data_IF_615882731630
#
_entry.id   IF_615882731630
#
_cell.length_a   1.000
_cell.length_b   1.000
_cell.length_c   1.000
_cell.angle_alpha   90.00
_cell.angle_beta   90.00
_cell.angle_gamma   90.00
#
_symmetry.space_group_name_H-M   'P 1'
#
loop_
_entity.id
_entity.type
_entity.pdbx_description
1 polymer ?
#
# COMPACT_ATOMS: atom_id res chain seq x y z
N UNK A 1 19.87 14.86 8.87
CA UNK A 1 21.16 14.12 8.58
C UNK A 1 21.74 15.20 7.70
N UNK A 2 23.35 16.00 7.95
CA UNK A 2 23.42 16.93 6.96
C UNK A 2 25.24 16.26 6.20
N UNK A 3 25.35 16.82 5.22
CA UNK A 3 26.37 16.29 4.59
C UNK A 3 26.97 16.40 3.43
N UNK A 4 28.39 16.79 3.75
CA UNK A 4 29.42 17.67 2.82
C UNK A 4 28.77 17.64 1.70
N UNK A 5 28.85 19.05 0.86
CA UNK A 5 28.82 18.96 -0.74
C UNK A 5 29.71 20.15 -1.04
N UNK A 6 30.16 19.58 -2.57
CA UNK A 6 30.97 20.91 -3.08
C UNK A 6 30.64 21.49 -3.77
N UNK A 7 30.50 22.79 -3.82
CA UNK A 7 30.09 23.72 -4.47
C UNK A 7 30.60 24.11 -5.55
N UNK A 8 30.26 23.98 -6.77
CA UNK A 8 31.14 23.56 -7.81
C UNK A 8 31.35 25.31 -8.75
N UNK A 9 30.15 25.89 -8.52
CA UNK A 9 29.94 27.39 -9.37
C UNK A 9 29.08 28.26 -8.21
N UNK A 10 29.09 29.06 -8.13
CA UNK A 10 27.85 30.40 -7.95
C UNK A 10 27.74 31.30 -8.88
N UNK A 11 26.67 31.91 -9.79
CA UNK A 11 26.83 32.95 -10.58
C UNK A 11 25.09 33.81 -10.21
N UNK A 12 25.74 35.20 -10.00
CA UNK A 12 24.76 36.03 -9.65
C UNK A 12 24.17 36.70 -10.90
N UNK A 13 23.01 36.75 -11.44
CA UNK A 13 22.30 37.94 -12.62
C UNK A 13 20.78 38.43 -11.66
N UNK A 14 21.59 39.79 -11.25
CA UNK A 14 20.09 40.20 -10.71
C UNK A 14 19.96 39.81 -9.34
N UNK A 15 18.78 39.76 -9.07
CA UNK A 15 18.12 39.23 -7.70
C UNK A 15 18.21 37.10 -7.62
N UNK A 16 18.62 37.11 -8.64
CA UNK A 16 18.92 35.41 -8.94
C UNK A 16 20.04 35.02 -8.57
N UNK A 17 19.83 33.93 -7.42
CA UNK A 17 22.00 32.89 -7.48
C UNK A 17 21.47 31.37 -7.65
N UNK A 18 22.64 31.24 -9.02
CA UNK A 18 22.65 29.67 -9.48
C UNK A 18 23.54 29.26 -8.31
N UNK A 19 23.36 28.50 -7.85
CA UNK A 19 24.39 27.20 -7.57
C UNK A 19 24.38 25.87 -8.03
N UNK A 20 26.09 25.44 -8.46
CA UNK A 20 25.95 24.07 -8.87
C UNK A 20 26.57 23.83 -7.71
N UNK A 21 26.19 22.31 -7.18
CA UNK A 21 26.64 21.40 -6.11
C UNK A 21 26.69 20.03 -6.51
N UNK A 22 27.73 19.35 -6.04
CA UNK A 22 28.08 17.69 -6.44
C UNK A 22 28.53 17.45 -5.14
N UNK A 23 27.48 16.00 -5.33
CA UNK A 23 27.25 15.11 -4.08
C UNK A 23 27.91 13.82 -4.44
N UNK A 24 28.66 13.44 -3.75
CA UNK A 24 29.48 12.09 -4.31
C UNK A 24 28.17 10.99 -2.97
N UNK A 25 27.15 10.20 -4.20
CA UNK A 25 26.39 9.27 -3.53
C UNK A 25 26.73 8.32 -2.83
N UNK A 26 28.22 7.86 -3.27
CA UNK A 26 28.89 6.93 -1.99
C UNK A 26 29.24 7.42 -1.05
N UNK A 27 29.00 8.65 -0.74
CA UNK A 27 29.80 9.03 0.87
C UNK A 27 28.36 8.99 1.68
N UNK A 28 27.17 9.35 1.25
CA UNK A 28 26.13 9.03 1.69
C UNK A 28 25.46 7.82 2.22
N UNK A 29 24.98 7.48 3.33
CA UNK A 29 24.49 6.76 4.47
C UNK A 29 22.74 6.34 4.00
N UNK A 30 22.44 5.98 2.29
CA UNK A 30 21.37 6.01 2.47
C UNK A 30 20.26 5.25 3.05
N UNK A 31 19.50 5.87 3.53
CA UNK A 31 18.08 4.93 4.21
C UNK A 31 17.16 4.62 2.96
N UNK A 32 16.41 3.43 2.79
CA UNK A 32 15.32 3.41 2.12
C UNK A 32 14.33 4.48 2.67
N UNK A 33 13.53 4.86 2.17
CA UNK A 33 13.06 4.91 1.00
C UNK A 33 12.90 6.30 -0.10
N UNK A 34 12.86 7.41 0.72
CA UNK A 34 12.52 8.74 0.33
C UNK A 34 13.38 9.61 0.89
N UNK A 35 14.29 10.78 0.01
CA UNK A 35 14.74 11.75 0.49
C UNK A 35 14.57 13.07 0.32
N UNK A 36 13.57 13.65 0.91
CA UNK A 36 13.70 15.12 0.58
C UNK A 36 14.87 15.75 0.72
N UNK A 37 14.89 16.96 0.11
CA UNK A 37 15.94 18.10 -0.62
C UNK A 37 15.53 19.35 -0.39
N UNK A 38 16.05 19.90 0.95
CA UNK A 38 15.91 21.10 1.58
C UNK A 38 17.08 22.14 1.81
N UNK A 39 16.58 23.21 1.26
CA UNK A 39 17.63 24.24 1.59
C UNK A 39 17.77 25.12 2.87
N UNK A 40 19.05 25.02 3.55
CA UNK A 40 19.35 25.60 4.96
C UNK A 40 19.29 26.84 4.62
N UNK A 41 18.23 28.26 5.17
CA UNK A 41 19.31 29.20 5.07
C UNK A 41 19.35 29.71 6.51
N UNK A 42 20.94 29.99 6.76
CA UNK A 42 21.47 30.67 7.93
C UNK A 42 21.43 32.05 8.07
N UNK A 43 20.63 32.75 9.30
CA UNK A 43 21.29 34.58 9.14
C UNK A 43 22.31 34.36 10.27
N UNK A 44 22.95 35.25 9.95
CA UNK A 44 24.52 35.49 11.23
C UNK A 44 23.70 36.42 12.07
N UNK A 45 22.99 35.61 13.12
CA UNK A 45 22.36 36.70 13.53
C UNK A 45 21.27 35.99 14.38
N UNK A 46 20.48 35.17 13.98
CA UNK A 46 19.17 34.59 14.52
C UNK A 46 19.55 32.94 14.39
N UNK A 47 19.26 32.32 15.94
CA UNK A 47 19.18 31.16 15.32
C UNK A 47 17.83 30.63 14.55
N UNK A 48 17.15 30.88 14.02
CA UNK A 48 16.19 30.42 13.26
C UNK A 48 16.81 30.17 11.79
N UNK A 49 16.76 29.09 11.63
CA UNK A 49 16.89 27.86 10.35
C UNK A 49 15.45 28.19 9.26
N UNK A 50 15.69 28.54 8.41
CA UNK A 50 14.36 28.27 7.50
C UNK A 50 14.80 27.22 6.41
N UNK A 51 14.10 26.29 6.86
CA UNK A 51 13.57 25.29 5.60
C UNK A 51 12.88 25.41 4.29
N UNK A 52 14.02 26.00 3.38
CA UNK A 52 13.24 25.92 2.09
C UNK A 52 13.31 24.79 0.85
N UNK A 53 11.90 24.01 0.58
CA UNK A 53 11.85 23.21 -0.27
C UNK A 53 12.46 23.39 -1.65
N UNK A 54 12.95 22.69 -2.25
CA UNK A 54 13.42 22.99 -3.81
C UNK A 54 12.53 22.58 -4.50
N UNK A 55 11.74 23.63 -5.26
CA UNK A 55 10.13 23.67 -5.88
C UNK A 55 10.63 23.46 -7.85
N UNK A 56 10.06 22.64 -8.61
CA UNK A 56 10.04 22.91 -9.79
C UNK A 56 9.05 23.86 -10.47
N UNK A 57 9.51 24.69 -11.87
CA UNK A 57 8.61 25.53 -12.90
C UNK A 57 8.06 24.53 -13.65
N UNK A 58 6.85 24.96 -14.33
CA UNK A 58 5.97 24.45 -15.84
C UNK A 58 7.03 23.71 -16.46
N UNK A 59 8.32 24.16 -17.24
CA UNK A 59 8.95 23.39 -18.24
C UNK A 59 10.14 22.61 -17.21
N UNK A 60 10.59 22.60 -16.17
CA UNK A 60 11.28 21.60 -15.84
C UNK A 60 10.09 20.30 -15.53
N UNK A 61 8.97 20.50 -14.93
CA UNK A 61 7.80 19.29 -15.57
C UNK A 61 7.75 18.79 -16.28
N UNK A 62 7.49 19.72 -17.55
CA UNK A 62 8.26 18.74 -19.16
C UNK A 62 9.13 17.94 -19.08
N UNK A 63 10.06 18.04 -18.70
CA UNK A 63 11.33 17.59 -18.31
C UNK A 63 11.28 16.15 -17.14
N UNK A 64 10.37 16.06 -16.40
CA UNK A 64 10.57 14.92 -15.48
C UNK A 64 10.27 13.91 -16.28
N UNK A 65 9.95 13.83 -17.49
CA UNK A 65 10.00 12.81 -18.30
C UNK A 65 11.24 12.17 -18.52
N UNK A 66 12.29 12.66 -18.52
CA UNK A 66 13.95 12.94 -19.16
C UNK A 66 14.62 12.71 -17.46
N UNK A 67 14.11 12.57 -16.53
CA UNK A 67 15.01 12.77 -15.25
C UNK A 67 14.91 11.22 -15.05
N UNK A 68 13.87 10.10 -15.33
CA UNK A 68 14.04 8.87 -14.95
C UNK A 68 15.33 8.42 -16.15
N UNK A 69 15.40 8.92 -16.54
CA UNK A 69 16.79 8.41 -17.26
C UNK A 69 18.20 8.17 -16.90
N UNK A 70 18.22 9.49 -15.98
CA UNK A 70 19.53 9.76 -15.19
C UNK A 70 19.25 9.20 -13.86
N UNK A 71 18.47 7.77 -13.55
CA UNK A 71 18.88 7.16 -12.64
C UNK A 71 19.95 5.97 -12.62
N UNK A 72 20.74 6.55 -11.25
CA UNK A 72 22.52 6.03 -10.82
C UNK A 72 21.82 4.64 -10.18
N UNK A 73 22.70 3.73 -10.66
CA UNK A 73 22.49 2.83 -10.01
C UNK A 73 23.76 2.36 -9.11
N UNK A 74 23.41 2.21 -7.83
CA UNK A 74 24.94 1.95 -6.99
C UNK A 74 25.84 0.84 -6.70
N UNK A 75 26.52 0.93 -6.49
CA UNK A 75 27.72 -0.68 -6.51
C UNK A 75 26.68 -1.57 -5.73
N UNK A 76 26.25 -1.12 -4.67
CA UNK A 76 25.18 -2.18 -3.83
C UNK A 76 23.47 -2.51 -4.32
N UNK A 77 23.74 -2.25 -5.74
CA UNK A 77 22.50 -2.66 -6.96
C UNK A 77 20.88 -2.21 -6.42
N UNK A 78 21.39 -0.99 -5.59
CA UNK A 78 20.32 0.03 -4.96
C UNK A 78 20.11 1.17 -6.67
N UNK A 79 18.83 1.45 -7.05
CA UNK A 79 18.39 2.95 -7.68
C UNK A 79 18.40 4.00 -6.81
N UNK A 80 19.45 4.97 -7.63
CA UNK A 80 18.87 6.31 -6.96
C UNK A 80 18.38 7.03 -8.02
N UNK A 81 17.30 7.66 -8.11
CA UNK A 81 17.03 8.42 -8.97
C UNK A 81 16.23 9.82 -8.69
N UNK A 82 15.53 11.18 -9.41
CA UNK A 82 15.07 12.74 -8.71
C UNK A 82 13.59 11.45 -8.92
N UNK A 83 13.11 12.37 -8.07
CA UNK A 83 11.24 12.69 -8.14
C UNK A 83 11.27 13.97 -7.58
N UNK A 84 9.56 13.90 -7.88
CA UNK A 84 8.78 15.49 -7.55
C UNK A 84 7.51 14.85 -6.82
N UNK A 85 7.56 14.88 -5.51
CA UNK A 85 6.36 15.14 -4.59
C UNK A 85 5.16 15.60 -5.13
N UNK A 86 4.16 15.10 -4.79
CA UNK A 86 2.30 15.94 -4.60
C UNK A 86 2.53 17.33 -4.34
N UNK A 87 3.65 17.93 -3.44
CA UNK A 87 3.74 19.35 -3.48
C UNK A 87 4.80 20.17 -4.61
N UNK A 88 4.82 19.48 -5.43
CA UNK A 88 5.90 19.54 -6.27
C UNK A 88 7.69 19.87 -6.11
N UNK A 89 7.81 19.72 -4.93
CA UNK A 89 9.41 19.99 -4.09
C UNK A 89 10.23 18.21 -5.13
N UNK A 90 11.50 19.05 -5.16
CA UNK A 90 12.33 17.92 -5.25
C UNK A 90 12.64 17.28 -4.34
N UNK A 91 12.60 15.70 -4.69
CA UNK A 91 13.09 14.52 -3.62
C UNK A 91 14.15 13.31 -4.61
N UNK A 92 14.33 12.73 -3.77
CA UNK A 92 15.28 11.31 -4.61
C UNK A 92 14.33 9.94 -3.77
N UNK A 93 14.31 9.12 -4.57
CA UNK A 93 14.32 7.61 -4.02
C UNK A 93 15.22 6.57 -4.30
N UNK A 94 15.83 6.01 -2.93
CA UNK A 94 16.87 4.95 -2.99
C UNK A 94 15.69 3.72 -2.47
N UNK A 95 16.27 3.15 -3.43
CA UNK A 95 15.52 1.43 -3.26
C UNK A 95 16.03 0.53 -4.07
N UNK A 96 15.98 -0.81 -4.02
CA UNK A 96 16.39 -1.89 -4.70
C UNK A 96 15.22 -1.64 -6.49
N UNK A 97 15.89 -2.16 -6.98
CA UNK A 97 15.73 -2.43 -8.30
C UNK A 97 14.47 -3.93 -8.09
N UNK A 98 13.31 -3.17 -8.74
CA UNK A 98 11.88 -3.98 -8.61
C UNK A 98 11.84 -4.83 -9.73
N UNK A 99 10.98 -5.87 -9.60
CA UNK A 99 10.59 -6.73 -10.76
C UNK A 99 10.20 -5.89 -11.98
N UNK A 100 9.28 -5.12 -12.00
CA UNK A 100 9.12 -4.54 -13.09
C UNK A 100 9.70 -2.86 -13.65
N UNK A 101 11.01 -2.86 -13.13
CA UNK A 101 11.45 -1.53 -13.55
C UNK A 101 13.00 -2.03 -14.56
N UNK A 102 12.80 -2.86 -15.58
CA UNK A 102 13.64 -3.33 -16.52
C UNK A 102 12.88 -2.66 -18.38
N UNK A 103 13.42 -3.07 -19.01
CA UNK A 103 13.33 -2.52 -20.75
C UNK A 103 11.98 -3.29 -20.87
N UNK A 104 12.44 -4.66 -20.79
CA UNK A 104 10.98 -5.45 -20.88
C UNK A 104 9.82 -5.15 -20.63
N UNK A 105 9.73 -4.25 -19.60
CA UNK A 105 8.41 -4.14 -19.26
C UNK A 105 7.88 -2.98 -20.25
N UNK A 106 8.49 -2.05 -20.66
CA UNK A 106 8.31 -1.25 -21.39
C UNK A 106 8.14 -1.50 -22.85
N UNK A 107 8.91 -2.49 -23.21
CA UNK A 107 8.32 -2.87 -24.70
C UNK A 107 7.20 -3.69 -24.29
N UNK A 108 6.47 -4.93 -23.44
CA UNK A 108 5.07 -5.14 -22.85
C UNK A 108 4.14 -4.06 -23.15
N UNK A 109 4.26 -2.43 -22.48
CA UNK A 109 3.43 -1.61 -22.15
C UNK A 109 3.22 -1.43 -24.16
N UNK A 110 4.37 -0.99 -24.72
CA UNK A 110 3.78 -0.58 -26.50
C UNK A 110 3.27 -1.90 -27.03
N UNK A 111 3.71 -3.04 -26.48
CA UNK A 111 2.60 -3.88 -27.71
C UNK A 111 1.52 -4.33 -26.90
N UNK A 112 1.24 -3.81 -25.20
CA UNK A 112 0.03 -3.75 -25.06
C UNK A 112 -1.05 -2.81 -25.42
N UNK A 113 -0.62 -1.56 -25.97
CA UNK A 113 -1.00 -0.30 -26.87
C UNK A 113 -0.87 -0.86 -28.03
N UNK A 114 -0.20 -1.19 -28.24
CA UNK A 114 -0.36 -1.49 -29.89
C UNK A 114 -1.41 -2.50 -30.05
N UNK A 115 -1.59 -3.62 -29.85
CA UNK A 115 -2.69 -4.80 -29.26
C UNK A 115 -4.36 -4.44 -29.45
N UNK A 116 -4.26 -2.65 -28.28
CA UNK A 116 -5.36 -2.48 -27.87
C UNK A 116 -5.84 -1.53 -28.78
N UNK A 117 -4.94 -0.55 -29.49
CA UNK A 117 -5.47 -0.09 -30.76
C UNK A 117 -6.16 -0.84 -32.43
N UNK A 118 -5.31 -1.63 -32.27
CA UNK A 118 -5.74 -2.76 -33.65
C UNK A 118 -7.15 -3.26 -33.47
N UNK A 119 -6.97 -3.72 -32.01
CA UNK A 119 -8.45 -4.67 -31.57
C UNK A 119 -9.46 -3.81 -30.33
N UNK A 120 -9.52 -2.51 -30.83
CA UNK A 120 -10.11 -1.52 -30.16
C UNK A 120 -12.05 -2.24 -29.74
N UNK A 121 -12.70 -2.00 -30.70
CA UNK A 121 -13.87 -2.73 -30.50
C UNK A 121 -14.11 -4.32 -29.55
N UNK A 122 -13.22 -5.14 -30.18
CA UNK A 122 -13.07 -6.40 -29.33
C UNK A 122 -13.25 -6.07 -28.12
N UNK A 123 -12.22 -5.43 -27.33
CA UNK A 123 -11.59 -4.92 -26.02
C UNK A 123 -12.74 -4.45 -25.56
N UNK A 124 -13.38 -3.20 -25.84
CA UNK A 124 -14.36 -2.62 -25.66
C UNK A 124 -15.08 -3.36 -25.20
N UNK A 125 -15.71 -4.16 -26.24
CA UNK A 125 -16.75 -4.72 -26.14
C UNK A 125 -17.13 -5.99 -25.07
N UNK A 126 -15.77 -6.09 -24.42
CA UNK A 126 -15.50 -7.14 -23.21
C UNK A 126 -16.42 -6.17 -22.13
N UNK A 127 -16.35 -5.54 -22.03
CA UNK A 127 -16.86 -4.92 -20.63
C UNK A 127 -16.20 -5.12 -19.56
N UNK A 128 -14.93 -4.82 -19.39
CA UNK A 128 -14.40 -5.17 -18.25
C UNK A 128 -14.25 -4.66 -17.28
N UNK A 129 -14.34 -5.68 -15.85
CA UNK A 129 -14.41 -5.55 -14.53
C UNK A 129 -12.59 -5.91 -13.93
N UNK A 130 -11.83 -4.98 -13.30
CA UNK A 130 -10.88 -5.55 -12.62
C UNK A 130 -11.15 -5.52 -11.27
N UNK A 131 -10.99 -6.93 -11.17
CA UNK A 131 -11.17 -6.55 -9.24
C UNK A 131 -9.11 -7.12 -8.59
N UNK A 132 -9.15 -6.43 -8.05
CA UNK A 132 -7.76 -6.75 -6.82
C UNK A 132 -7.24 -6.42 -5.49
N UNK A 133 -6.78 -6.36 -4.78
CA UNK A 133 -6.18 -6.41 -3.21
C UNK A 133 -4.65 -6.46 -3.16
N UNK A 134 -3.75 -5.94 -2.52
CA UNK A 134 -2.78 -5.96 -1.94
C UNK A 134 -1.99 -5.91 -2.65
N UNK A 135 -1.65 -4.64 -3.67
CA UNK A 135 -0.97 -4.77 -5.11
C UNK A 135 -0.79 -5.86 -5.71
N UNK A 136 -2.38 -6.53 -6.43
CA UNK A 136 -2.39 -7.87 -6.73
C UNK A 136 -1.46 -9.48 -6.20
N UNK A 137 -1.32 -8.88 -4.76
CA UNK A 137 0.01 -10.29 -4.37
C UNK A 137 -0.69 -11.07 -3.35
N UNK A 138 -1.91 -11.15 -3.26
CA UNK A 138 -2.85 -12.14 -2.20
C UNK A 138 -4.07 -12.42 -2.58
N UNK A 139 -5.16 -12.91 -2.42
CA UNK A 139 -6.41 -13.45 -2.28
C UNK A 139 -7.03 -13.21 -1.07
N UNK A 140 -6.97 -12.83 0.13
CA UNK A 140 -7.36 -13.15 1.55
C UNK A 140 -8.31 -11.90 1.78
N UNK A 141 -8.61 -10.59 0.95
CA UNK A 141 -9.36 -9.31 1.64
C UNK A 141 -11.19 -9.30 1.37
N UNK A 142 -11.81 -8.45 0.88
CA UNK A 142 -12.64 -8.32 0.35
C UNK A 142 -12.95 -8.20 -1.16
N UNK A 143 -11.51 -8.05 -1.35
CA UNK A 143 -11.35 -8.16 -3.02
C UNK A 143 -11.85 -9.88 -3.37
N UNK A 144 -11.15 -10.79 -3.23
CA UNK A 144 -11.57 -11.78 -3.14
C UNK A 144 -12.24 -12.26 -2.93
N UNK A 145 -13.54 -11.94 -1.82
CA UNK A 145 -14.80 -12.58 -1.47
C UNK A 145 -15.76 -11.97 -2.08
N UNK A 146 -15.60 -10.74 -2.47
CA UNK A 146 -16.68 -10.25 -3.34
C UNK A 146 -16.25 -10.69 -5.28
N UNK A 147 -14.88 -11.30 -5.55
CA UNK A 147 -15.44 -11.94 -7.07
C UNK A 147 -15.66 -12.76 -6.13
N UNK A 148 -15.11 -13.89 -5.57
CA UNK A 148 -15.77 -15.22 -5.41
C UNK A 148 -16.98 -15.26 -5.30
N UNK A 149 -18.02 -13.99 -4.70
CA UNK A 149 -19.64 -14.10 -4.79
C UNK A 149 -19.81 -13.98 -5.99
N UNK A 150 -19.27 -13.33 -6.99
CA UNK A 150 -20.02 -12.86 -8.71
C UNK A 150 -19.56 -14.37 -8.93
N UNK A 151 -18.27 -14.73 -9.47
CA UNK A 151 -18.15 -16.05 -9.83
C UNK A 151 -19.39 -17.18 -9.44
N UNK A 152 -19.48 -17.60 -8.25
CA UNK A 152 -20.30 -17.91 -7.59
C UNK A 152 -21.48 -18.30 -7.77
N UNK A 153 -22.25 -16.92 -7.97
CA UNK A 153 -23.90 -16.24 -8.40
C UNK A 153 -24.00 -15.75 -9.76
N UNK A 154 -22.89 -16.25 -10.63
CA UNK A 154 -23.12 -15.64 -12.17
C UNK A 154 -23.84 -13.89 -12.10
N UNK A 155 -23.02 -13.36 -11.16
CA UNK A 155 -23.19 -12.26 -11.29
C UNK A 155 -23.08 -11.37 -12.98
N UNK A 156 -22.01 -11.88 -13.29
CA UNK A 156 -21.56 -11.00 -14.72
C UNK A 156 -22.19 -10.94 -15.49
N UNK A 157 -23.25 -11.97 -15.58
CA UNK A 157 -24.33 -11.83 -16.48
C UNK A 157 -25.37 -10.89 -15.70
N UNK A 158 -25.63 -10.65 -14.73
CA UNK A 158 -26.60 -9.29 -14.19
C UNK A 158 -25.88 -8.09 -14.43
N UNK A 159 -24.68 -7.85 -13.83
CA UNK A 159 -24.03 -6.88 -14.01
C UNK A 159 -23.85 -6.21 -15.40
N UNK A 160 -23.40 -7.27 -16.57
CA UNK A 160 -23.21 -6.83 -17.74
C UNK A 160 -22.07 -6.26 -18.05
N UNK A 161 -21.55 -7.10 -17.27
CA UNK A 161 -19.53 -7.00 -17.03
C UNK A 161 -18.62 -8.11 -17.22
N UNK A 162 -17.37 -8.33 -17.98
CA UNK A 162 -16.82 -9.69 -17.39
C UNK A 162 -15.78 -9.46 -15.99
N UNK A 163 -15.68 -9.57 -15.45
CA UNK A 163 -15.07 -9.96 -13.74
C UNK A 163 -13.86 -10.31 -13.84
N UNK A 164 -12.81 -9.72 -13.88
CA UNK A 164 -11.56 -10.55 -13.46
C UNK A 164 -10.63 -10.11 -12.72
N UNK A 165 -9.63 -11.31 -11.91
CA UNK A 165 -9.14 -10.74 -10.44
C UNK A 165 -7.70 -10.81 -11.12
N UNK A 166 -6.93 -9.87 -10.68
CA UNK A 166 -5.70 -9.47 -10.75
C UNK A 166 -4.97 -9.91 -10.00
N UNK A 167 -3.66 -10.93 -9.79
CA UNK A 167 -2.85 -11.57 -9.26
C UNK A 167 -1.50 -11.90 -9.46
N UNK A 168 -0.89 -11.97 -8.99
CA UNK A 168 0.97 -12.50 -9.33
C UNK A 168 0.80 -13.70 -9.62
N UNK A 169 1.63 -14.19 -10.29
CA UNK A 169 1.34 -15.87 -10.70
C UNK A 169 2.58 -16.71 -9.39
N UNK A 170 3.33 -15.93 -8.62
CA UNK A 170 3.90 -16.46 -7.45
C UNK A 170 3.24 -15.93 -5.42
N UNK A 171 1.92 -15.94 -6.28
CA UNK A 171 0.89 -14.98 -4.67
C UNK A 171 1.21 -16.73 -4.24
N UNK A 172 1.35 -16.85 -3.07
CA UNK A 172 0.93 -18.06 -1.72
C UNK A 172 -0.42 -18.30 -2.11
N UNK A 173 -1.38 -17.35 -2.30
CA UNK A 173 -3.33 -17.67 -2.54
C UNK A 173 -3.53 -18.08 -3.65
N UNK A 174 -2.37 -18.55 -4.81
CA UNK A 174 -2.60 -18.72 -6.17
C UNK A 174 -3.90 -19.87 -6.07
N UNK A 175 -3.90 -21.07 -5.31
CA UNK A 175 -4.69 -22.01 -5.04
C UNK A 175 -6.01 -21.81 -4.71
N UNK A 176 -6.07 -20.82 -4.22
CA UNK A 176 -7.73 -19.99 -3.85
C UNK A 176 -8.53 -19.74 -5.41
N UNK A 177 -7.66 -18.62 -5.91
CA UNK A 177 -8.24 -18.06 -7.06
C UNK A 177 -7.93 -19.53 -8.44
N UNK A 178 -7.24 -20.52 -8.46
CA UNK A 178 -7.25 -21.60 -9.25
C UNK A 178 -8.29 -22.01 -9.24
N UNK A 179 -9.23 -22.16 -9.16
CA UNK A 179 -11.00 -22.78 -9.61
C UNK A 179 -11.79 -21.56 -10.59
N UNK A 180 -11.31 -20.60 -10.65
CA UNK A 180 -11.87 -19.71 -11.10
C UNK A 180 -10.99 -18.44 -12.50
N UNK A 181 -10.01 -19.49 -13.04
CA UNK A 181 -8.45 -19.65 -14.14
C UNK A 181 -8.90 -18.84 -14.90
N UNK A 182 -10.39 -19.19 -15.85
CA UNK A 182 -10.47 -18.52 -16.66
C UNK A 182 -11.28 -16.89 -16.77
N UNK A 183 -11.16 -16.27 -15.27
CA UNK A 183 -11.56 -15.03 -14.80
C UNK A 183 -10.24 -14.46 -14.23
N UNK A 184 -9.10 -15.39 -14.71
CA UNK A 184 -7.68 -14.66 -13.66
C UNK A 184 -6.51 -14.13 -14.60
N UNK A 185 -6.18 -12.95 -14.26
CA UNK A 185 -5.40 -12.18 -14.73
C UNK A 185 -3.92 -11.92 -14.22
N UNK A 186 -2.96 -12.68 -14.42
CA UNK A 186 -1.70 -12.36 -14.20
C UNK A 186 -1.14 -10.80 -14.18
N UNK A 187 -1.07 -10.28 -13.09
CA UNK A 187 -0.25 -8.39 -12.92
C UNK A 187 0.76 -8.90 -13.74
N UNK A 188 0.84 -7.58 -14.63
CA UNK A 188 1.94 -6.89 -14.94
C UNK A 188 2.71 -7.58 -16.53
N UNK A 189 1.28 -8.08 -16.88
CA UNK A 189 1.40 -9.21 -18.14
C UNK A 189 0.43 -8.14 -19.31
N UNK A 190 1.25 -8.89 -20.84
CA UNK A 190 0.22 -8.05 -21.62
C UNK A 190 -1.00 -7.87 -22.13
N UNK A 191 -1.57 -9.17 -21.18
CA UNK A 191 -3.03 -9.35 -21.11
C UNK A 191 -3.58 -8.38 -19.96
N UNK A 192 -2.99 -8.27 -18.89
CA UNK A 192 -2.99 -7.47 -18.09
C UNK A 192 -3.55 -6.16 -18.33
N UNK A 193 -2.27 -5.04 -18.83
CA UNK A 193 -2.12 -3.89 -19.47
C UNK A 193 -3.08 -3.80 -20.65
N UNK A 194 -3.65 -4.84 -21.73
CA UNK A 194 -4.68 -4.76 -22.58
C UNK A 194 -6.08 -4.63 -21.96
N UNK A 195 -6.53 -5.51 -20.37
CA UNK A 195 -7.36 -4.72 -19.91
C UNK A 195 -7.42 -3.66 -18.93
N UNK A 196 -6.34 -3.24 -18.62
CA UNK A 196 -6.72 -1.54 -18.06
C UNK A 196 -6.66 -0.93 -19.04
N UNK A 197 -6.72 -1.24 -20.32
CA UNK A 197 -6.64 -0.28 -21.55
C UNK A 197 -8.22 -0.25 -21.58
N UNK A 198 -8.95 -1.11 -21.39
CA UNK A 198 -10.41 -1.90 -22.27
C UNK A 198 -11.43 -1.62 -20.67
N UNK A 199 -10.87 -1.71 -19.22
CA UNK A 199 -11.91 -1.70 -18.51
C UNK A 199 -12.41 -0.63 -18.07
N UNK A 200 -13.36 -0.69 -17.96
CA UNK A 200 -14.54 0.38 -17.42
C UNK A 200 -14.95 0.60 -16.04
N UNK A 201 -14.19 0.01 -14.84
CA UNK A 201 -14.61 -0.47 -13.79
C UNK A 201 -13.39 -0.88 -12.87
N UNK A 202 -12.98 -0.52 -11.91
CA UNK A 202 -12.01 -1.07 -10.82
C UNK A 202 -12.57 -1.13 -9.45
N UNK A 203 -12.32 -2.39 -9.16
CA UNK A 203 -12.62 -2.72 -7.59
C UNK A 203 -11.56 -3.09 -6.75
N UNK A 204 -11.09 -2.10 -6.09
CA UNK A 204 -10.13 -2.89 -5.24
C UNK A 204 -10.06 -2.63 -3.55
N UNK A 205 -9.34 -3.28 -2.69
CA UNK A 205 -9.22 -3.07 -1.17
C UNK A 205 -8.04 -1.63 -1.07
N UNK A 206 -7.43 -1.95 -2.19
CA UNK A 206 -5.77 -0.99 -2.23
C UNK A 206 -6.58 0.86 -2.96
N UNK A 207 -5.64 1.64 -3.27
CA UNK A 207 -5.54 2.59 -3.61
C UNK A 207 -5.57 2.01 -5.21
N UNK A 208 -6.38 2.69 -5.87
CA UNK A 208 -6.49 2.78 -7.59
C UNK A 208 -4.88 2.48 -8.41
N UNK A 209 -3.82 3.35 -7.95
CA UNK A 209 -2.56 2.93 -8.62
C UNK A 209 -2.21 1.91 -8.09
N UNK A 210 -2.60 0.91 -7.30
CA UNK A 210 -2.09 -0.31 -7.12
C UNK A 210 -2.47 -1.42 -7.98
N UNK A 211 -3.04 -0.95 -9.10
CA UNK A 211 -3.59 -2.46 -10.09
C UNK A 211 -2.19 -2.11 -10.83
N UNK A 212 -1.52 -1.27 -11.00
CA UNK A 212 -0.09 -0.95 -11.63
C UNK A 212 1.04 -1.26 -10.95
N UNK A 213 2.32 -1.85 -11.01
CA UNK A 213 3.14 -1.59 -10.25
C UNK A 213 3.75 -0.23 -10.66
N UNK A 214 4.45 0.41 -9.15
CA UNK A 214 5.35 1.36 -9.09
C UNK A 214 7.18 1.45 -9.73
N UNK A 215 7.34 2.42 -10.47
CA UNK A 215 8.57 1.85 -11.08
C UNK A 215 9.28 3.39 -11.56
N UNK A 216 10.43 3.04 -11.12
CA UNK A 216 11.46 4.19 -11.78
C UNK A 216 11.07 4.80 -12.74
N UNK A 217 10.88 4.44 -13.57
CA UNK A 217 10.08 5.02 -15.05
C UNK A 217 8.78 5.02 -15.00
N UNK A 218 8.43 6.72 -15.65
CA UNK A 218 7.10 6.29 -16.02
C UNK A 218 6.18 6.34 -17.03
N UNK A 219 5.39 5.45 -16.50
CA UNK A 219 4.39 4.77 -17.15
C UNK A 219 3.11 5.54 -17.70
N UNK A 220 3.00 5.50 -19.11
CA UNK A 220 1.76 5.81 -19.28
C UNK A 220 0.18 5.21 -19.50
N UNK A 221 0.73 3.83 -18.42
CA UNK A 221 -0.68 3.38 -18.16
C UNK A 221 -1.25 4.27 -16.81
N UNK A 222 0.24 4.74 -15.73
CA UNK A 222 -0.54 5.72 -15.02
C UNK A 222 -1.47 6.73 -15.44
N UNK A 223 -1.55 7.07 -16.19
CA UNK A 223 -2.71 8.30 -16.59
C UNK A 223 -4.06 7.42 -16.83
N UNK A 224 -4.31 6.00 -17.78
CA UNK A 224 -5.27 5.28 -17.73
C UNK A 224 -5.88 5.02 -16.17
N UNK A 225 -4.94 4.48 -15.42
CA UNK A 225 -5.49 3.92 -14.26
C UNK A 225 -6.03 4.91 -13.43
N UNK A 226 -5.83 6.12 -13.35
CA UNK A 226 -6.29 7.52 -12.91
C UNK A 226 -7.58 8.27 -13.29
N UNK A 227 -8.36 7.04 -14.74
CA UNK A 227 -9.30 7.91 -15.23
C UNK A 227 -9.86 6.90 -14.75
N UNK A 228 -10.04 5.36 -14.78
CA UNK A 228 -10.74 4.39 -14.20
C UNK A 228 -11.72 4.90 -13.17
N UNK A 229 -13.18 4.75 -13.56
CA UNK A 229 -14.04 4.20 -12.11
C UNK A 229 -13.47 3.53 -11.49
N UNK A 230 -13.85 3.70 -9.82
CA UNK A 230 -13.33 3.29 -8.61
C UNK A 230 -14.09 3.15 -7.35
N UNK A 231 -14.35 1.54 -7.36
CA UNK A 231 -15.19 1.11 -6.54
C UNK A 231 -13.87 0.69 -5.10
N UNK A 232 -13.74 1.38 -3.65
CA UNK A 232 -12.56 0.84 -2.58
C UNK A 232 -13.47 0.02 -2.10
N UNK A 233 -13.41 -0.98 -1.96
CA UNK A 233 -13.90 -2.12 -0.38
C UNK A 233 -13.01 -1.73 0.54
N UNK A 234 -12.01 -1.12 0.99
CA UNK A 234 -11.54 -0.63 1.98
C UNK A 234 -10.74 -2.30 2.12
N UNK A 235 -9.95 -2.50 3.06
CA UNK A 235 -9.21 -3.25 3.76
C UNK A 235 -8.86 -3.24 5.58
N UNK A 236 -9.66 -2.14 5.99
CA UNK A 236 -9.91 -2.13 7.45
C UNK A 236 -11.30 -1.35 7.76
N UNK A 237 -11.91 -0.88 8.98
CA UNK A 237 -12.59 0.24 9.19
C UNK A 237 -12.01 1.19 9.65
N UNK A 238 -12.42 2.41 8.78
CA UNK A 238 -12.17 3.70 9.06
C UNK A 238 -12.78 4.67 10.07
N UNK A 239 -12.04 4.41 11.07
CA UNK A 239 -12.83 4.82 12.19
C UNK A 239 -11.61 6.20 13.17
N UNK A 240 -10.27 5.70 13.88
CA UNK A 240 -10.07 6.28 14.80
C UNK A 240 -8.62 6.89 14.01
N UNK A 241 -8.19 6.08 13.04
CA UNK A 241 -7.04 6.68 12.15
C UNK A 241 -7.50 7.83 10.93
N UNK A 242 -6.62 9.14 11.23
CA UNK A 242 -6.74 9.78 10.36
C UNK A 242 -6.03 9.68 8.59
N UNK A 243 -6.80 9.51 7.82
CA UNK A 243 -6.28 8.99 6.19
C UNK A 243 -7.02 9.80 5.22
N UNK A 244 -7.67 10.65 5.81
CA UNK A 244 -8.11 11.66 5.03
C UNK A 244 -7.35 12.42 4.02
N UNK A 245 -6.68 12.83 4.06
CA UNK A 245 -5.10 13.63 3.04
C UNK A 245 -4.99 12.45 2.17
N UNK A 246 -5.14 11.20 2.29
CA UNK A 246 -4.61 10.21 1.03
C UNK A 246 -5.93 9.66 0.75
N UNK A 247 -6.96 9.35 1.09
CA UNK A 247 -8.40 8.94 0.67
C UNK A 247 -9.90 9.92 0.33
N UNK A 248 -9.51 10.89 0.88
CA UNK A 248 -10.23 11.98 0.78
C UNK A 248 -10.58 12.20 -0.54
N UNK A 249 -11.69 12.95 -0.73
CA UNK A 249 -12.17 13.38 -2.23
C UNK A 249 -11.11 14.12 -3.39
N UNK A 250 -11.28 13.60 -4.35
CA UNK A 250 -9.56 14.69 -4.77
C UNK A 250 -8.57 14.48 -4.49
N UNK A 251 -8.08 13.27 -3.49
CA UNK A 251 -6.80 12.65 -2.75
C UNK A 251 -5.91 11.71 -3.66
N UNK A 252 -4.85 11.61 -3.86
CA UNK A 252 -4.73 9.96 -4.38
C UNK A 252 -4.74 8.84 -4.77
N UNK A 253 -5.65 8.75 -3.02
CA UNK A 253 -6.32 7.54 -3.13
C UNK A 253 -8.23 7.47 -3.31
N UNK A 254 -8.54 9.07 -3.76
CA UNK A 254 -9.43 8.96 -3.94
C UNK A 254 -10.35 7.99 -4.69
N UNK A 255 -11.45 7.74 -4.71
CA UNK A 255 -12.63 6.60 -5.96
C UNK A 255 -13.91 7.12 -6.20
N UNK A 256 -15.03 6.57 -6.69
CA UNK A 256 -15.84 7.29 -7.01
C UNK A 256 -17.14 6.52 -6.09
N UNK A 257 -17.12 5.57 -5.33
CA UNK A 257 -17.81 5.04 -4.48
C UNK A 257 -16.90 4.54 -3.23
N UNK A 258 -16.99 4.62 -2.02
CA UNK A 258 -16.60 4.42 -0.72
C UNK A 258 -17.69 3.19 -0.03
N UNK A 259 -16.97 1.99 0.46
CA UNK A 259 -17.55 0.80 1.27
C UNK A 259 -17.20 1.02 2.41
N UNK A 260 -18.38 1.04 3.28
CA UNK A 260 -18.16 0.74 4.50
C UNK A 260 -18.89 0.32 5.34
N UNK A 261 -18.66 -0.11 6.62
CA UNK A 261 -18.88 -1.21 7.26
C UNK A 261 -20.37 -0.73 8.36
N UNK A 262 -20.47 1.11 8.62
CA UNK A 262 -21.57 0.98 9.38
C UNK A 262 -21.88 2.53 9.06
N UNK A 263 -22.99 2.78 9.62
CA UNK A 263 -23.78 4.00 9.25
C UNK A 263 -22.80 5.13 9.71
N UNK A 264 -22.06 4.67 11.23
CA UNK A 264 -21.45 5.62 11.88
C UNK A 264 -20.01 5.82 11.22
N UNK A 265 -19.70 5.17 10.47
CA UNK A 265 -18.49 5.03 9.55
C UNK A 265 -18.58 5.95 8.22
N UNK A 266 -19.70 5.93 7.97
CA UNK A 266 -20.57 6.36 6.85
C UNK A 266 -20.40 7.64 6.87
N UNK A 267 -20.81 8.50 8.43
CA UNK A 267 -20.70 9.88 8.81
C UNK A 267 -19.63 10.06 9.03
N UNK A 268 -18.73 9.19 9.36
CA UNK A 268 -16.66 9.47 9.49
C UNK A 268 -16.16 10.42 8.06
N UNK A 269 -16.69 9.32 6.53
CA UNK A 269 -16.27 9.22 5.44
C UNK A 269 -17.30 10.86 5.24
N UNK A 270 -18.33 11.08 5.28
CA UNK A 270 -18.96 12.30 4.80
C UNK A 270 -18.41 13.77 5.55
N UNK A 271 -18.24 13.39 6.49
CA UNK A 271 -17.57 14.79 7.63
C UNK A 271 -16.55 15.05 7.00
N UNK A 272 -15.35 13.81 6.82
CA UNK A 272 -14.20 14.25 7.36
C UNK A 272 -13.38 13.89 5.74
N UNK A 273 -13.67 13.12 4.98
CA UNK A 273 -13.30 13.13 3.82
C UNK A 273 -13.78 13.85 2.34
N UNK A 274 -14.64 14.42 2.55
CA UNK A 274 -15.56 15.25 1.57
C UNK A 274 -16.21 14.45 0.23
N UNK A 275 -17.04 13.31 1.01
CA UNK A 275 -17.47 12.60 -0.26
C UNK A 275 -19.30 13.00 0.38
N UNK A 276 -19.98 12.66 -0.80
CA UNK A 276 -21.49 13.14 -0.80
C UNK A 276 -21.66 11.62 -0.18
N UNK A 277 -23.45 11.97 0.14
CA UNK A 277 -24.37 10.76 1.19
C UNK A 277 -23.93 9.49 0.19
N UNK A 278 -24.58 9.94 -1.63
CA UNK A 278 -24.64 8.98 -2.10
C UNK A 278 -23.08 8.41 -3.02
N UNK A 279 -22.05 8.53 -2.67
CA UNK A 279 -20.82 7.51 -2.96
C UNK A 279 -19.98 7.56 -1.64
N UNK A 280 -21.01 7.12 -0.57
CA UNK A 280 -20.69 6.13 0.53
C UNK A 280 -21.43 5.03 0.88
N UNK A 281 -21.35 3.34 0.73
CA UNK A 281 -22.32 2.53 0.73
C UNK A 281 -22.08 2.01 1.69
N UNK A 282 -23.09 1.43 2.89
CA UNK A 282 -22.90 0.67 3.86
C UNK A 282 -23.05 -0.58 3.73
N UNK A 283 -22.54 -1.57 2.90
CA UNK A 283 -22.72 -2.83 2.49
C UNK A 283 -21.97 -3.84 3.85
N UNK A 284 -21.12 -3.45 4.30
CA UNK A 284 -19.89 -4.16 5.43
C UNK A 284 -18.82 -4.85 4.56
N UNK A 285 -18.37 -5.29 5.24
CA UNK A 285 -16.93 -5.72 3.99
C UNK A 285 -17.16 -7.46 4.04
N UNK A 286 -17.16 -8.06 2.66
CA UNK A 286 -17.19 -9.19 1.82
C UNK A 286 -16.37 -10.06 2.38
N UNK A 287 -15.35 -9.91 3.18
CA UNK A 287 -14.44 -10.69 4.19
C UNK A 287 -15.22 -11.53 4.85
N UNK A 288 -16.41 -10.73 5.57
CA UNK A 288 -17.04 -10.96 6.74
C UNK A 288 -18.19 -11.93 6.56
N UNK A 289 -18.77 -12.11 5.53
CA UNK A 289 -19.90 -12.98 5.19
C UNK A 289 -19.23 -15.01 5.53
N UNK A 290 -17.68 -14.78 5.39
CA UNK A 290 -17.26 -16.32 5.81
C UNK A 290 -17.04 -16.49 6.95
N UNK A 291 -17.34 -15.27 8.15
CA UNK A 291 -16.89 -15.64 9.49
C UNK A 291 -18.33 -16.45 10.29
N UNK A 292 -18.20 -17.08 10.77
CA UNK A 292 -18.97 -17.99 11.58
C UNK A 292 -19.04 -18.06 13.21
N UNK A 293 -19.84 -18.04 13.88
CA UNK A 293 -19.23 -18.31 15.42
C UNK A 293 -19.18 -19.39 15.37
N UNK A 294 -18.01 -19.41 15.90
CA UNK A 294 -17.59 -21.07 16.49
C UNK A 294 -17.31 -21.05 17.87
N UNK A 295 -17.30 -19.93 18.88
CA UNK A 295 -17.10 -19.35 19.67
C UNK A 295 -18.13 -20.61 20.81
N UNK A 296 -18.77 -21.48 20.74
CA UNK A 296 -19.88 -22.20 21.64
C UNK A 296 -18.79 -23.06 21.98
N UNK A 297 -18.34 -23.21 23.30
CA UNK A 297 -17.56 -23.96 24.26
C UNK A 297 -16.13 -23.72 23.70
N UNK A 298 -15.38 -22.24 23.22
CA UNK A 298 -14.41 -22.06 22.93
C UNK A 298 -14.13 -20.84 24.09
N UNK A 299 -12.85 -21.59 24.95
CA UNK A 299 -12.01 -20.93 26.16
C UNK A 299 -10.54 -19.78 25.72
N UNK A 300 -11.15 -19.20 24.30
CA UNK A 300 -9.94 -18.44 24.03
C UNK A 300 -10.04 -17.31 23.66
N UNK A 301 -9.13 -16.96 23.86
CA UNK A 301 -8.96 -15.11 23.84
C UNK A 301 -8.11 -14.74 23.05
N UNK A 302 -8.53 -13.56 21.77
CA UNK A 302 -7.73 -13.37 21.15
C UNK A 302 -7.12 -11.53 21.25
N UNK A 303 -5.81 -11.23 21.66
CA UNK A 303 -4.97 -10.44 22.02
C UNK A 303 -4.42 -10.09 20.50
N UNK A 304 -5.20 -9.42 19.81
CA UNK A 304 -4.35 -8.76 18.30
C UNK A 304 -3.86 -7.40 18.65
N UNK A 305 -3.21 -6.92 18.89
CA UNK A 305 -2.92 -5.52 19.12
C UNK A 305 -2.16 -4.98 17.31
N UNK A 306 -3.10 -3.51 16.97
CA UNK A 306 -2.30 -3.17 16.11
C UNK A 306 -0.53 -2.59 15.94
N UNK A 307 -0.21 -2.55 14.76
CA UNK A 307 1.32 -2.03 14.35
C UNK A 307 1.57 -0.45 15.62
N UNK A 308 2.15 0.19 15.40
CA UNK A 308 2.72 1.38 15.00
C UNK A 308 3.53 1.44 14.00
N UNK A 309 3.39 3.00 13.61
CA UNK A 309 3.98 3.42 12.09
C UNK A 309 5.39 3.75 12.56
N UNK A 310 6.01 4.48 13.39
CA UNK A 310 7.17 4.27 14.40
C UNK A 310 8.16 3.47 14.57
N UNK A 311 7.69 2.01 15.08
CA UNK A 311 7.88 0.73 15.19
C UNK A 311 8.57 0.01 13.59
N UNK A 312 8.00 0.79 12.32
CA UNK A 312 8.24 -0.23 11.26
C UNK A 312 9.39 -0.40 10.72
N UNK A 313 10.19 -1.33 10.90
CA UNK A 313 11.44 -1.58 10.34
C UNK A 313 12.50 -1.56 11.43
N UNK A 314 12.06 -1.53 12.95
CA UNK A 314 13.16 -1.36 13.89
C UNK A 314 13.83 -2.32 14.11
N UNK A 315 14.68 -2.60 14.46
CA UNK A 315 15.64 -3.73 14.93
C UNK A 315 15.04 -4.65 16.04
N UNK A 316 15.49 -5.38 16.47
CA UNK A 316 14.81 -6.06 17.40
C UNK A 316 14.91 -5.55 19.08
N UNK A 317 16.29 -4.77 18.93
CA UNK A 317 16.73 -4.54 20.44
C UNK A 317 15.75 -2.42 20.68
N UNK A 318 15.64 -2.15 19.16
CA UNK A 318 14.83 -0.72 19.40
C UNK A 318 13.36 -1.51 19.40
N UNK A 319 12.91 -2.11 19.09
CA UNK A 319 11.47 -2.73 19.51
C UNK A 319 11.29 -3.39 20.88
N UNK A 320 12.18 -4.24 21.75
CA UNK A 320 11.95 -4.49 23.02
C UNK A 320 12.51 -3.20 23.68
N UNK A 321 13.14 -2.44 23.71
CA UNK A 321 13.16 -1.38 24.17
C UNK A 321 12.17 0.12 23.83
N UNK A 322 10.61 -0.82 23.06
CA UNK A 322 9.87 0.82 22.97
C UNK A 322 8.58 0.56 23.98
N UNK A 323 7.63 1.26 24.13
CA UNK A 323 6.61 1.30 25.14
C UNK A 323 6.13 0.12 24.44
N UNK A 324 5.80 -0.09 23.50
CA UNK A 324 4.89 -1.25 22.83
C UNK A 324 5.31 -2.38 23.48
N UNK A 325 6.44 -2.91 23.05
CA UNK A 325 6.47 -4.40 23.56
C UNK A 325 6.49 -4.51 24.57
N UNK A 326 7.23 -3.34 26.29
CA UNK A 326 6.88 -3.47 27.64
C UNK A 326 5.94 -3.43 27.65
N UNK A 327 4.66 -2.46 27.38
CA UNK A 327 3.19 -2.72 28.05
C UNK A 327 2.47 -4.10 27.16
N UNK A 328 2.72 -4.65 26.24
CA UNK A 328 1.99 -6.40 25.83
C UNK A 328 2.99 -7.00 26.64
N UNK A 329 4.31 -7.08 26.60
CA UNK A 329 5.59 -8.22 27.22
C UNK A 329 4.75 -8.22 28.88
N UNK A 330 4.96 -6.99 29.56
CA UNK A 330 4.14 -6.50 30.89
C UNK A 330 2.58 -7.47 31.18
N UNK A 331 1.75 -7.19 29.80
CA UNK A 331 0.58 -8.09 30.22
C UNK A 331 0.83 -9.36 30.05
N UNK A 332 1.22 -9.98 29.43
CA UNK A 332 1.38 -11.61 29.10
C UNK A 332 2.40 -12.33 30.08
N UNK A 333 3.29 -11.73 30.92
CA UNK A 333 3.64 -12.03 32.08
C UNK A 333 3.04 -11.24 33.39
N UNK A 334 1.68 -10.92 33.46
CA UNK A 334 1.28 -10.27 34.41
C UNK A 334 0.42 -11.29 35.05
N UNK A 335 1.37 -11.68 37.12
CA UNK A 335 0.09 -12.70 37.69
C UNK A 335 -1.21 -12.38 37.69
N UNK A 336 -2.24 -11.19 37.76
CA UNK A 336 -2.90 -11.05 37.49
C UNK A 336 -3.69 -11.76 36.55
N UNK A 337 -3.33 -11.19 35.08
CA UNK A 337 -3.46 -12.29 33.71
C UNK A 337 -3.91 -13.67 34.09
N UNK A 338 -3.00 -13.95 34.33
CA UNK A 338 -2.61 -15.90 34.20
C UNK A 338 -3.52 -16.25 35.17
N UNK A 339 -4.19 -15.58 36.59
CA UNK A 339 -4.92 -16.08 37.13
C UNK A 339 -6.32 -15.64 37.10
N UNK A 340 -6.66 -15.06 36.09
CA UNK A 340 -7.83 -14.80 35.48
C UNK A 340 -7.82 -16.07 34.19
N UNK A 341 -6.88 -16.33 33.42
CA UNK A 341 -6.97 -17.55 32.69
C UNK A 341 -6.90 -18.71 32.91
N UNK A 342 -6.52 -18.56 34.22
CA UNK A 342 -6.89 -20.13 35.40
C UNK A 342 -8.07 -20.48 35.75
N UNK A 343 -7.98 -19.05 36.92
CA UNK A 343 -9.82 -19.31 37.55
C UNK A 343 -10.82 -19.53 36.38
N UNK A 344 -11.30 -18.57 35.09
CA UNK A 344 -12.13 -19.21 34.31
C UNK A 344 -11.85 -20.48 32.95
N UNK A 345 -10.75 -21.21 33.41
CA UNK A 345 -10.57 -21.75 32.22
C UNK A 345 -10.08 -21.22 30.94
N UNK A 346 -9.72 -20.20 31.04
CA UNK A 346 -9.25 -19.64 29.66
C UNK A 346 -8.07 -19.32 28.73
N UNK A 347 -7.79 -19.49 27.68
CA UNK A 347 -6.35 -19.60 26.98
C UNK A 347 -6.45 -18.35 26.14
N UNK A 348 -5.14 -17.28 25.84
CA UNK A 348 -4.84 -16.42 25.26
C UNK A 348 -3.98 -16.74 24.06
N UNK A 349 -4.22 -16.32 22.96
CA UNK A 349 -3.59 -16.42 21.84
C UNK A 349 -3.47 -15.18 21.41
N UNK A 350 -1.94 -14.52 21.82
CA UNK A 350 -1.17 -13.41 20.89
C UNK A 350 -0.96 -13.40 19.87
N UNK A 351 -1.21 -12.58 18.98
CA UNK A 351 -1.01 -12.67 17.09
C UNK A 351 -0.72 -11.38 17.06
N UNK A 352 0.77 -11.13 16.64
CA UNK A 352 0.99 -9.28 16.39
C UNK A 352 0.95 -9.17 14.69
N UNK A 353 0.85 -7.97 14.34
CA UNK A 353 0.46 -7.49 13.08
C UNK A 353 1.66 -8.30 11.73
N UNK A 354 1.37 -8.52 10.84
CA UNK A 354 2.22 -9.01 10.01
C UNK A 354 3.54 -8.23 9.77
N UNK A 355 3.35 -6.50 10.30
CA UNK A 355 5.01 -6.23 10.14
C UNK A 355 5.54 -6.37 11.05
N UNK A 356 5.28 -6.59 12.27
CA UNK A 356 5.46 -6.66 13.48
C UNK A 356 6.00 -8.45 13.84
N UNK A 357 5.40 -9.30 12.87
CA UNK A 357 5.94 -11.11 13.05
C UNK A 357 7.27 -11.57 13.66
N UNK A 358 7.91 -10.37 12.46
CA UNK A 358 9.52 -11.17 12.83
C UNK A 358 10.13 -10.52 14.14
N UNK A 359 9.29 -10.08 15.23
CA UNK A 359 9.60 -9.50 16.98
C UNK A 359 8.58 -10.57 17.61
N UNK A 360 7.85 -11.73 16.69
CA UNK A 360 6.82 -12.80 17.78
C UNK A 360 7.95 -13.67 18.91
N UNK A 361 9.08 -13.67 18.52
CA UNK A 361 10.14 -14.48 19.53
C UNK A 361 10.74 -13.48 20.32
N UNK A 362 10.74 -12.45 20.13
CA UNK A 362 10.76 -11.48 21.66
C UNK A 362 9.98 -11.75 23.18
N UNK A 363 9.22 -11.94 22.63
CA UNK A 363 7.58 -12.31 23.46
C UNK A 363 8.54 -13.61 24.26
N UNK A 364 8.92 -13.68 25.58
CA UNK A 364 9.35 -14.91 26.51
C UNK A 364 7.93 -14.64 27.65
N UNK A 365 7.03 -16.03 27.17
CA UNK A 365 6.22 -16.10 28.34
C UNK A 365 6.38 -17.56 28.55
N UNK A 366 5.92 -17.58 30.14
CA UNK A 366 5.74 -18.64 31.18
C UNK A 366 4.42 -18.90 31.49
N UNK A 367 4.16 -20.47 30.95
CA UNK A 367 2.97 -20.71 31.02
C UNK A 367 2.64 -21.55 30.04
N UNK A 368 1.47 -22.14 30.26
CA UNK A 368 1.30 -23.15 28.70
C UNK A 368 -0.31 -22.54 28.52
N UNK A 369 -1.36 -21.46 28.70
CA UNK A 369 -2.05 -21.19 28.86
C UNK A 369 -2.42 -19.66 27.78
N UNK A 370 -0.92 -19.13 27.29
CA UNK A 370 -0.92 -17.88 27.06
C UNK A 370 0.32 -18.88 25.45
N UNK A 371 -0.62 -18.18 24.01
CA UNK A 371 0.15 -19.21 22.86
C UNK A 371 0.24 -17.82 21.99
N UNK A 372 1.92 -17.72 21.63
CA UNK A 372 2.14 -16.91 20.88
C UNK A 372 1.76 -17.88 19.24
N UNK A 373 0.82 -16.77 18.51
CA UNK A 373 0.93 -17.22 17.26
C UNK A 373 1.35 -16.23 16.21
N UNK A 374 1.79 -17.22 14.82
CA UNK A 374 2.67 -16.65 14.07
C UNK A 374 1.76 -16.81 12.43
N UNK A 375 1.96 -15.81 11.29
CA UNK A 375 1.58 -16.07 10.38
C UNK A 375 1.53 -16.97 9.52
N UNK A 376 1.25 -18.22 9.38
CA UNK A 376 1.50 -19.26 8.84
C UNK A 376 1.20 -20.64 9.96
N UNK A 377 0.97 -20.08 11.27
CA UNK A 377 0.09 -21.28 12.25
C UNK A 377 -1.31 -21.59 11.88
N UNK A 378 -1.92 -20.26 12.44
CA UNK A 378 -3.40 -20.17 12.27
C UNK A 378 -3.84 -19.14 11.33
N UNK A 379 -4.64 -19.16 10.08
CA UNK A 379 -5.29 -18.30 9.52
C UNK A 379 -6.36 -16.64 10.29
N UNK A 380 -6.12 -15.70 10.46
CA UNK A 380 -6.52 -14.48 11.32
C UNK A 380 -7.86 -14.77 11.36
N UNK A 381 -8.86 -15.26 10.41
CA UNK A 381 -10.48 -15.54 10.61
C UNK A 381 -10.59 -16.48 11.06
N UNK A 382 -10.07 -17.67 11.57
CA UNK A 382 -9.93 -19.01 12.01
C UNK A 382 -9.90 -17.96 13.27
N UNK A 383 -9.12 -17.78 13.59
CA UNK A 383 -8.29 -16.94 15.25
C UNK A 383 -9.83 -15.92 15.77
N UNK A 384 -10.07 -15.71 14.39
CA UNK A 384 -11.69 -14.31 14.78
C UNK A 384 -13.18 -15.35 14.90
N UNK A 385 -12.69 -16.45 14.75
CA UNK A 385 -14.15 -17.59 15.11
C UNK A 385 -14.11 -18.34 16.15
N UNK A 386 -13.50 -18.36 16.50
CA UNK A 386 -12.78 -18.69 17.93
C UNK A 386 -12.75 -18.01 19.40
#
# INVERSE_FOLDING_TARGET
VTYDFTTLSTNKRGNLLRIKISLDLNKVDWKSLYWDVNVLLYNQGNSKTNHISISMDTKQRMFQKFLYNGSYKTDNGFFFYPYYTGKKTLAFVYRNKGNYDGLDIVFKEFTAMFLYRLAKSYWNKKHICLVSEKFASMAQDNGYYFFKHCMDHDEETYLGQKIYYVITKDSPDYDMIRPYKKNVVHFMTIRHMCYILAAELLVSTDARSHIYAQRSRHSIFTRYTKNLPFVFLQHGVTALKRVDFFYGKGKPGSCDLFVVTSEKEKQIVIDNFDYEPDEVINTGFARWDVLKDKSQNSHDILVMPTWRSWLEGASDREFEESDYFRHYAALLNSQRFKDILEKYDLHANFYLHAIFQTHTESFHIAGDRIHLKSFGDTPVNELLMQ
#
